data_IF_819569733970
#
_entry.id   IF_819569733970
#
_cell.length_a   1.000
_cell.length_b   1.000
_cell.length_c   1.000
_cell.angle_alpha   90.00
_cell.angle_beta   90.00
_cell.angle_gamma   90.00
#
_symmetry.space_group_name_H-M   'P 1'
#
loop_
_entity.id
_entity.type
_entity.pdbx_description
1 polymer ?
#
# COMPACT_ATOMS: atom_id res chain seq x y z
N UNK A 1 -34.57 -11.19 56.37
CA UNK A 1 -33.72 -11.85 56.95
C UNK A 1 -32.50 -12.30 55.89
N UNK A 2 -31.70 -12.18 56.65
CA UNK A 2 -30.52 -12.66 55.68
C UNK A 2 -29.78 -13.97 54.75
N UNK A 3 -29.95 -13.64 53.54
CA UNK A 3 -28.90 -14.48 53.02
C UNK A 3 -27.86 -14.17 52.57
N UNK A 4 -26.25 -13.85 52.95
CA UNK A 4 -24.99 -13.75 52.32
C UNK A 4 -24.83 -15.14 51.41
N UNK A 5 -24.19 -14.81 50.30
CA UNK A 5 -23.61 -15.49 49.78
C UNK A 5 -22.45 -15.21 49.14
N UNK A 6 -21.20 -16.07 49.66
CA UNK A 6 -19.94 -15.85 49.09
C UNK A 6 -19.42 -16.35 47.96
N UNK A 7 -18.50 -15.20 47.13
CA UNK A 7 -18.19 -15.87 45.84
C UNK A 7 -16.45 -16.11 46.04
N UNK A 8 -15.87 -17.56 45.67
CA UNK A 8 -14.38 -17.56 46.36
C UNK A 8 -13.42 -17.05 44.95
N UNK A 9 -12.41 -16.52 45.00
CA UNK A 9 -11.24 -16.07 44.34
C UNK A 9 -10.83 -17.37 44.14
N UNK A 10 -10.66 -17.49 42.46
CA UNK A 10 -9.43 -18.75 41.97
C UNK A 10 -8.26 -17.93 40.95
N UNK A 11 -7.25 -18.28 42.06
CA UNK A 11 -5.77 -17.55 41.77
C UNK A 11 -5.62 -18.36 40.20
N UNK A 12 -5.02 -18.01 39.88
CA UNK A 12 -4.38 -18.65 38.41
C UNK A 12 -3.32 -18.89 38.70
N UNK A 13 -2.54 -19.66 37.94
CA UNK A 13 -0.94 -20.36 37.99
C UNK A 13 0.11 -19.36 37.75
N UNK A 14 0.90 -18.90 38.53
CA UNK A 14 2.09 -17.75 38.06
C UNK A 14 3.53 -18.40 37.30
N UNK A 15 2.99 -19.92 36.63
CA UNK A 15 4.13 -21.03 36.00
C UNK A 15 4.61 -20.63 34.68
N UNK A 16 3.22 -19.70 33.85
CA UNK A 16 3.32 -19.13 32.54
C UNK A 16 3.76 -18.30 32.23
N UNK A 17 4.28 -17.38 32.90
CA UNK A 17 4.56 -15.73 33.18
C UNK A 17 5.93 -16.00 32.87
N UNK A 18 7.03 -17.35 33.02
CA UNK A 18 8.47 -16.96 33.33
C UNK A 18 8.91 -17.43 31.85
N UNK A 19 7.94 -19.12 31.11
CA UNK A 19 8.57 -19.02 30.26
C UNK A 19 8.11 -17.91 28.30
N UNK A 20 7.24 -16.77 29.34
CA UNK A 20 7.20 -16.11 28.24
C UNK A 20 8.08 -14.75 28.44
N UNK A 21 8.49 -14.28 29.51
CA UNK A 21 9.41 -13.80 29.67
C UNK A 21 11.12 -14.14 28.96
N UNK A 22 11.44 -15.18 29.20
CA UNK A 22 12.34 -16.07 28.61
C UNK A 22 12.38 -16.24 27.09
N UNK A 23 11.29 -16.47 26.69
CA UNK A 23 11.30 -16.59 24.71
C UNK A 23 11.45 -14.65 24.54
N UNK A 24 10.51 -14.02 25.10
CA UNK A 24 10.73 -12.34 24.60
C UNK A 24 12.47 -11.83 24.75
N UNK A 25 12.58 -12.31 26.21
CA UNK A 25 14.53 -12.42 25.86
C UNK A 25 15.22 -12.81 24.95
N UNK A 26 15.03 -14.15 24.67
CA UNK A 26 16.10 -14.78 23.62
C UNK A 26 15.34 -14.15 22.06
N UNK A 27 14.47 -13.55 22.04
CA UNK A 27 13.88 -12.59 20.71
C UNK A 27 14.68 -11.05 20.88
N UNK A 28 14.76 -10.35 21.61
CA UNK A 28 15.53 -9.67 21.67
C UNK A 28 16.59 -9.80 21.22
N UNK A 29 17.56 -10.69 22.07
CA UNK A 29 18.65 -10.91 22.03
C UNK A 29 19.14 -11.53 20.88
N UNK A 30 18.40 -11.96 19.98
CA UNK A 30 18.67 -12.64 18.15
C UNK A 30 18.57 -11.18 17.57
N UNK A 31 17.48 -10.28 17.96
CA UNK A 31 17.32 -9.06 16.96
C UNK A 31 19.06 -8.08 17.45
N UNK A 32 19.22 -8.05 18.69
CA UNK A 32 20.46 -7.42 18.99
C UNK A 32 21.65 -7.83 17.51
N UNK A 33 21.83 -9.07 18.22
CA UNK A 33 22.93 -9.94 17.19
C UNK A 33 22.90 -9.94 15.38
N UNK A 34 21.58 -9.74 14.83
CA UNK A 34 21.61 -9.49 13.48
C UNK A 34 21.66 -8.15 13.37
N UNK A 35 21.13 -6.91 14.39
CA UNK A 35 21.32 -5.66 13.80
C UNK A 35 22.82 -5.51 13.58
N UNK A 36 23.88 -5.99 15.01
CA UNK A 36 24.96 -6.22 15.44
C UNK A 36 25.85 -6.57 14.05
N UNK A 37 25.27 -7.71 13.33
CA UNK A 37 26.35 -8.48 12.39
C UNK A 37 25.68 -7.68 11.03
N UNK A 38 24.73 -6.85 11.00
CA UNK A 38 24.58 -6.12 9.69
C UNK A 38 25.25 -5.34 9.76
N UNK A 39 25.20 -4.33 11.20
CA UNK A 39 26.50 -2.75 11.28
C UNK A 39 27.95 -3.25 11.00
N UNK A 40 28.50 -4.38 11.58
CA UNK A 40 29.47 -5.13 11.42
C UNK A 40 29.81 -5.29 9.74
N UNK A 41 28.80 -6.00 8.94
CA UNK A 41 28.86 -5.94 7.52
C UNK A 41 29.16 -4.80 6.63
N UNK A 42 28.47 -3.59 7.17
CA UNK A 42 28.63 -2.61 6.46
C UNK A 42 29.93 -1.69 6.83
N UNK A 43 30.18 -2.26 8.11
CA UNK A 43 31.73 -1.28 8.34
C UNK A 43 33.12 -2.01 7.73
N UNK A 44 33.04 -3.65 7.27
CA UNK A 44 33.63 -3.97 6.75
C UNK A 44 33.81 -3.85 5.24
N UNK A 45 33.21 -3.55 4.31
CA UNK A 45 32.72 -3.10 3.39
C UNK A 45 33.64 -1.93 2.51
N UNK A 46 34.45 -0.85 3.41
CA UNK A 46 35.21 -0.02 3.46
C UNK A 46 36.42 0.54 4.15
N UNK A 47 37.63 0.00 3.23
CA UNK A 47 38.74 0.46 3.83
C UNK A 47 39.87 -0.17 2.07
N UNK A 48 40.20 1.51 2.01
CA UNK A 48 41.78 1.42 1.08
C UNK A 48 42.35 0.88 0.30
N UNK A 49 42.64 0.79 -0.71
CA UNK A 49 44.09 0.30 -1.78
C UNK A 49 44.35 1.73 -2.48
N UNK A 50 45.60 1.94 -1.82
CA UNK A 50 46.94 2.48 -2.39
C UNK A 50 47.12 2.29 -3.36
N UNK A 51 47.38 2.81 -4.32
CA UNK A 51 48.58 2.34 -5.53
C UNK A 51 49.86 1.47 -4.81
N UNK A 52 49.91 0.52 -5.75
CA UNK A 52 51.09 0.05 -5.59
C UNK A 52 51.55 -1.04 -7.22
N UNK A 53 52.15 -0.76 -7.98
CA UNK A 53 52.71 -1.45 -9.43
C UNK A 53 53.10 -2.78 -8.81
N UNK A 54 52.31 -3.62 -9.63
CA UNK A 54 53.08 -5.44 -9.81
C UNK A 54 52.06 -6.20 -11.24
N UNK A 55 52.78 -6.88 -12.00
CA UNK A 55 53.09 -7.66 -13.10
C UNK A 55 52.19 -8.69 -13.21
N UNK A 56 51.09 -8.84 -14.70
CA UNK A 56 50.32 -9.67 -14.82
C UNK A 56 50.72 -11.72 -14.42
N UNK A 57 49.54 -11.90 -14.20
CA UNK A 57 49.32 -13.33 -14.09
C UNK A 57 48.02 -13.44 -13.91
N UNK A 58 47.60 -14.63 -15.42
CA UNK A 58 46.46 -15.50 -15.29
C UNK A 58 44.99 -15.17 -15.37
N UNK A 59 44.58 -14.78 -16.82
CA UNK A 59 43.71 -14.84 -16.97
C UNK A 59 42.53 -16.32 -16.97
N UNK A 60 41.62 -16.85 -15.58
CA UNK A 60 40.29 -17.18 -15.55
C UNK A 60 39.29 -16.46 -16.24
N UNK A 61 38.81 -17.37 -17.10
CA UNK A 61 37.82 -16.85 -17.89
C UNK A 61 36.57 -17.00 -16.51
N UNK A 62 36.38 -16.39 -15.85
CA UNK A 62 34.65 -16.30 -14.86
C UNK A 62 34.06 -16.06 -15.78
N UNK A 63 33.20 -17.02 -16.26
CA UNK A 63 31.86 -17.69 -17.24
C UNK A 63 30.88 -16.20 -16.10
N UNK A 64 31.11 -14.97 -16.89
CA UNK A 64 29.63 -14.01 -16.58
C UNK A 64 28.21 -14.67 -17.00
N UNK A 65 27.86 -15.28 -15.76
CA UNK A 65 26.76 -15.67 -16.10
C UNK A 65 25.37 -14.22 -16.92
N UNK A 66 25.53 -14.52 -18.38
CA UNK A 66 24.54 -13.44 -18.68
C UNK A 66 23.50 -13.77 -18.36
N UNK A 67 23.02 -13.05 -17.40
CA UNK A 67 21.63 -13.25 -16.85
C UNK A 67 20.56 -13.18 -18.07
N UNK A 68 20.33 -14.02 -19.05
CA UNK A 68 19.35 -14.07 -19.81
C UNK A 68 17.98 -12.84 -19.62
N UNK A 69 17.73 -11.87 -20.29
CA UNK A 69 16.90 -11.12 -20.00
C UNK A 69 15.28 -11.28 -20.26
N UNK A 70 15.09 -11.19 -18.91
CA UNK A 70 13.54 -11.67 -18.93
C UNK A 70 12.81 -11.31 -19.63
N UNK A 71 11.59 -12.14 -20.05
CA UNK A 71 11.08 -11.72 -21.70
C UNK A 71 9.78 -10.90 -21.15
N UNK A 72 9.76 -9.82 -21.42
CA UNK A 72 9.11 -8.82 -21.13
C UNK A 72 7.56 -9.70 -20.83
N UNK A 73 6.62 -9.20 -20.35
CA UNK A 73 5.21 -9.62 -20.42
C UNK A 73 4.20 -9.13 -21.69
N UNK A 74 3.67 -10.13 -22.58
CA UNK A 74 2.32 -9.54 -22.99
C UNK A 74 1.46 -8.95 -22.62
N UNK A 75 0.58 -8.15 -23.38
CA UNK A 75 -0.95 -7.22 -22.59
C UNK A 75 -1.59 -8.32 -22.56
N UNK A 76 -1.70 -9.38 -23.48
CA UNK A 76 -2.23 -11.04 -23.05
C UNK A 76 -2.00 -11.22 -21.80
N UNK A 77 -0.91 -11.21 -21.06
CA UNK A 77 -0.68 -12.38 -20.19
C UNK A 77 -0.63 -11.02 -18.91
N UNK A 78 -0.29 -9.64 -19.05
CA UNK A 78 -0.69 -8.89 -18.05
C UNK A 78 -2.19 -8.80 -17.81
N UNK A 79 -2.91 -9.55 -18.48
CA UNK A 79 -4.48 -9.43 -18.45
C UNK A 79 -4.77 -10.74 -17.85
N UNK A 80 -4.18 -11.30 -17.45
CA UNK A 80 -4.38 -12.52 -16.48
C UNK A 80 -4.42 -12.36 -14.83
N UNK A 81 -5.07 -12.93 -13.92
CA UNK A 81 -4.80 -12.87 -12.79
C UNK A 81 -3.96 -13.49 -12.51
N UNK A 82 -3.00 -13.35 -11.56
CA UNK A 82 -1.67 -14.20 -11.13
C UNK A 82 -1.38 -15.45 -10.22
N UNK A 83 -2.54 -15.13 -9.31
CA UNK A 83 -2.53 -15.82 -8.07
C UNK A 83 -3.85 -15.80 -7.86
N UNK A 84 -5.37 -16.54 -7.33
CA UNK A 84 -6.17 -16.67 -6.73
C UNK A 84 -5.63 -16.46 -4.81
N UNK A 85 -5.67 -15.34 -4.52
CA UNK A 85 -5.51 -15.24 -2.81
C UNK A 85 -6.43 -15.35 -1.80
N UNK A 86 -6.73 -15.73 -1.48
CA UNK A 86 -7.40 -15.53 0.21
C UNK A 86 -7.35 -14.74 1.29
N UNK A 87 -7.59 -14.22 2.12
CA UNK A 87 -7.25 -14.57 3.76
C UNK A 87 -7.01 -15.50 4.51
N UNK A 88 -5.95 -16.04 4.70
CA UNK A 88 -5.52 -16.72 5.77
C UNK A 88 -6.00 -16.33 7.07
N UNK A 89 -6.20 -17.21 8.04
CA UNK A 89 -7.14 -16.83 8.99
C UNK A 89 -6.66 -15.68 9.45
N UNK A 90 -7.09 -14.53 10.00
CA UNK A 90 -7.07 -12.91 10.89
C UNK A 90 -7.08 -13.66 12.36
N UNK A 91 -5.09 -13.70 12.12
CA UNK A 91 -5.00 -13.92 13.79
C UNK A 91 -5.64 -12.75 14.38
N UNK A 92 -6.25 -13.76 15.41
CA UNK A 92 -7.37 -12.34 16.36
C UNK A 92 -7.45 -10.77 16.34
N UNK A 93 -8.60 -10.63 16.97
CA UNK A 93 -8.72 -9.19 16.65
C UNK A 93 -7.96 -8.38 17.30
N UNK A 94 -6.95 -7.79 17.11
CA UNK A 94 -6.12 -7.01 17.52
C UNK A 94 -6.86 -5.71 17.92
N UNK A 95 -6.73 -5.40 19.41
CA UNK A 95 -7.56 -3.79 19.34
C UNK A 95 -6.23 -2.69 19.43
N UNK A 96 -6.81 -2.03 18.15
CA UNK A 96 -5.66 -0.84 18.01
C UNK A 96 -6.79 0.61 18.28
N UNK A 97 -5.84 1.13 19.56
CA UNK A 97 -6.20 2.78 20.17
C UNK A 97 -4.66 3.20 19.49
N UNK A 98 -5.77 4.61 18.58
CA UNK A 98 -4.58 5.49 17.79
C UNK A 98 -4.83 6.95 18.83
N UNK A 99 -3.62 6.97 19.57
CA UNK A 99 -3.55 8.39 20.55
C UNK A 99 -2.89 9.21 19.17
N UNK A 100 -2.91 10.27 19.26
CA UNK A 100 -2.33 11.56 18.30
C UNK A 100 -2.60 11.08 16.74
N UNK A 101 -2.87 9.92 16.35
CA UNK A 101 -3.37 10.02 15.17
C UNK A 101 -4.31 10.82 14.36
N UNK A 102 -3.97 11.68 13.12
CA UNK A 102 -4.82 12.38 12.26
C UNK A 102 -6.22 11.84 12.50
N UNK A 103 -7.29 12.23 13.18
CA UNK A 103 -8.75 11.55 13.60
C UNK A 103 -9.37 11.90 12.13
N UNK A 104 -10.29 10.67 11.97
CA UNK A 104 -11.37 10.74 10.45
C UNK A 104 -12.49 10.33 11.11
N UNK A 105 -13.17 11.31 11.15
CA UNK A 105 -14.83 11.21 11.14
C UNK A 105 -15.02 10.00 9.50
N UNK A 106 -15.79 9.52 9.43
CA UNK A 106 -16.56 8.66 8.51
C UNK A 106 -16.70 9.53 7.29
N UNK A 107 -16.95 10.91 7.66
CA UNK A 107 -17.07 11.95 6.94
C UNK A 107 -16.03 12.64 6.28
N UNK A 108 -14.54 12.61 7.22
CA UNK A 108 -13.26 13.15 6.36
C UNK A 108 -12.95 11.68 5.22
N UNK A 109 -12.99 10.70 5.22
CA UNK A 109 -12.90 9.44 4.55
C UNK A 109 -13.71 9.96 3.36
N UNK A 110 -14.88 9.93 3.51
CA UNK A 110 -15.99 10.25 3.01
C UNK A 110 -15.40 11.18 2.07
N UNK A 111 -15.24 12.53 2.31
CA UNK A 111 -14.91 13.87 1.74
C UNK A 111 -13.99 14.18 1.02
N UNK A 112 -12.70 13.79 1.42
CA UNK A 112 -11.46 13.26 0.73
C UNK A 112 -11.11 14.14 1.52
N UNK A 113 -10.56 15.32 2.80
CA UNK A 113 -10.49 16.53 3.29
C UNK A 113 -9.13 15.94 4.20
N UNK A 114 -8.34 15.02 3.70
CA UNK A 114 -7.13 14.75 4.41
C UNK A 114 -6.00 15.18 3.44
N UNK A 115 -5.26 16.08 4.62
CA UNK A 115 -3.73 16.59 3.82
C UNK A 115 -3.02 15.39 3.06
N UNK A 116 -1.95 16.17 2.58
CA UNK A 116 -0.89 14.92 1.48
C UNK A 116 -0.34 14.24 2.30
N UNK A 117 0.45 14.82 3.78
CA UNK A 117 1.06 14.25 4.59
C UNK A 117 0.05 13.09 5.62
N UNK A 118 -1.26 13.28 5.92
CA UNK A 118 -2.10 12.27 6.93
C UNK A 118 -2.49 11.15 5.22
N UNK A 119 -2.69 11.46 4.27
CA UNK A 119 -2.79 10.50 3.28
C UNK A 119 -1.60 9.52 3.24
N UNK A 120 -0.17 10.22 2.94
CA UNK A 120 0.96 9.06 2.69
C UNK A 120 1.18 8.06 4.27
N UNK A 121 0.61 8.99 5.50
CA UNK A 121 1.22 8.54 6.58
C UNK A 121 0.18 7.14 6.70
N UNK A 122 -1.28 7.15 6.09
CA UNK A 122 -1.84 6.25 6.06
C UNK A 122 -1.65 4.63 5.34
N UNK A 123 -0.77 5.55 4.00
CA UNK A 123 -0.73 4.08 3.37
C UNK A 123 0.98 3.75 3.14
N UNK A 124 1.65 4.23 4.01
CA UNK A 124 2.52 3.72 4.39
C UNK A 124 2.13 2.29 4.83
N UNK A 125 1.49 1.49 5.98
CA UNK A 125 1.06 0.61 6.29
C UNK A 125 0.92 -0.88 5.47
N UNK A 126 0.66 -0.44 3.62
CA UNK A 126 0.45 -1.27 2.52
C UNK A 126 1.68 -1.01 1.90
N UNK A 127 2.62 -0.73 2.34
CA UNK A 127 4.10 0.01 1.66
C UNK A 127 4.66 -1.89 0.98
N UNK A 128 4.98 -2.79 1.75
CA UNK A 128 5.73 -4.21 1.29
C UNK A 128 4.43 -4.71 -0.02
N UNK A 129 3.38 -4.14 -0.28
CA UNK A 129 2.36 -4.71 -1.19
C UNK A 129 2.94 -4.32 -2.55
N UNK A 130 2.74 -2.58 -2.38
CA UNK A 130 3.21 -1.80 -3.15
C UNK A 130 4.20 -1.86 -3.73
N UNK A 131 5.40 -2.38 -2.84
CA UNK A 131 6.68 -2.51 -2.98
C UNK A 131 7.13 -3.80 -4.08
N UNK A 132 6.30 -4.93 -3.54
CA UNK A 132 6.55 -6.46 -3.98
C UNK A 132 5.61 -6.29 -5.59
N UNK A 133 4.64 -5.51 -5.82
CA UNK A 133 4.60 -5.33 -6.94
C UNK A 133 5.11 -3.83 -8.05
N UNK A 134 5.78 -3.05 -7.71
CA UNK A 134 6.68 -2.57 -8.28
C UNK A 134 7.78 -3.45 -8.65
N UNK A 135 8.38 -3.94 -8.05
CA UNK A 135 9.45 -5.23 -8.24
C UNK A 135 9.09 -5.80 -9.35
N UNK A 136 8.11 -6.39 -9.39
CA UNK A 136 7.33 -8.15 -9.99
C UNK A 136 7.08 -7.36 -11.46
N UNK A 137 6.69 -5.79 -12.14
CA UNK A 137 6.52 -5.30 -13.01
C UNK A 137 7.27 -4.23 -13.28
N UNK A 138 8.56 -4.01 -12.84
CA UNK A 138 9.52 -3.00 -12.99
C UNK A 138 8.80 -1.75 -12.90
N UNK A 139 8.32 -1.39 -12.27
CA UNK A 139 7.77 -0.10 -12.01
C UNK A 139 8.65 0.63 -10.90
N UNK A 140 8.94 1.77 -11.32
CA UNK A 140 9.48 3.02 -10.22
C UNK A 140 8.83 2.79 -9.23
N UNK A 141 10.19 2.84 -7.99
CA UNK A 141 9.56 2.36 -6.51
C UNK A 141 8.60 3.73 -6.24
N UNK A 142 7.95 3.53 -5.39
CA UNK A 142 6.90 4.72 -4.46
C UNK A 142 5.72 4.90 -5.45
N UNK A 143 5.62 4.66 -6.66
CA UNK A 143 4.91 5.00 -7.69
C UNK A 143 3.14 4.15 -7.24
N UNK A 144 2.97 3.22 -6.98
CA UNK A 144 1.69 2.61 -6.62
C UNK A 144 1.47 3.16 -5.23
N UNK A 145 2.32 3.39 -4.21
CA UNK A 145 2.02 3.81 -3.14
C UNK A 145 1.33 5.70 -2.70
N UNK A 146 1.84 5.87 -4.05
CA UNK A 146 1.86 7.79 -4.41
C UNK A 146 0.18 7.22 -5.01
N UNK A 147 -0.07 6.56 -6.26
CA UNK A 147 -1.53 6.54 -6.60
C UNK A 147 -2.22 5.99 -5.58
N UNK A 148 -1.86 5.41 -4.76
CA UNK A 148 -2.84 4.96 -3.59
C UNK A 148 -3.23 5.75 -2.56
N UNK A 149 -2.14 7.04 -2.27
CA UNK A 149 -2.27 8.18 -1.08
C UNK A 149 -3.09 8.92 -2.27
N UNK A 150 -2.95 9.37 -3.61
CA UNK A 150 -3.96 10.03 -4.32
C UNK A 150 -5.75 9.26 -4.42
N UNK A 151 -5.82 8.03 -4.69
CA UNK A 151 -7.15 7.50 -4.51
C UNK A 151 -7.40 7.15 -3.34
N UNK A 152 -7.26 5.61 -2.35
CA UNK A 152 -7.78 5.30 -1.88
C UNK A 152 -7.06 5.57 -0.52
N UNK A 153 -6.47 6.09 0.01
CA UNK A 153 -5.61 6.34 0.83
C UNK A 153 -5.62 5.15 2.26
N UNK A 154 -5.15 4.39 1.58
CA UNK A 154 -4.89 2.94 2.49
C UNK A 154 -5.88 2.24 2.86
N UNK A 155 -7.61 2.72 2.39
CA UNK A 155 -8.40 1.70 2.61
C UNK A 155 -9.27 1.51 1.42
N UNK A 156 -9.41 -0.08 1.15
CA UNK A 156 -10.13 -1.25 0.08
C UNK A 156 -11.31 -1.11 0.52
N UNK A 157 -11.74 -0.80 1.54
CA UNK A 157 -13.41 -0.85 1.62
C UNK A 157 -14.43 -0.32 0.79
N UNK A 158 -13.95 1.08 0.93
CA UNK A 158 -15.35 1.93 0.54
C UNK A 158 -15.00 2.52 -1.15
N UNK A 159 -15.71 2.50 -2.19
CA UNK A 159 -15.85 3.20 -3.11
C UNK A 159 -15.44 4.14 -3.60
N UNK A 160 -14.55 4.70 -4.77
CA UNK A 160 -14.69 6.13 -5.17
C UNK A 160 -16.07 6.90 -5.25
N UNK A 161 -16.35 7.86 -4.81
CA UNK A 161 -17.84 8.62 -4.96
C UNK A 161 -17.26 9.91 -5.05
N UNK A 162 -18.07 10.25 -6.34
CA UNK A 162 -17.77 11.57 -6.99
C UNK A 162 -18.55 12.72 -6.50
N UNK A 163 -19.37 12.49 -6.20
CA UNK A 163 -20.66 13.30 -5.22
C UNK A 163 -21.69 12.53 -4.56
N UNK A 164 -22.09 12.99 -3.62
CA UNK A 164 -23.06 13.01 -2.64
C UNK A 164 -24.36 14.05 -2.21
N UNK A 165 -25.62 13.43 -2.07
CA UNK A 165 -26.42 14.43 -1.60
C UNK A 165 -27.02 13.79 0.12
N UNK A 166 -27.33 14.82 0.34
CA UNK A 166 -28.17 14.83 1.74
C UNK A 166 -29.36 14.60 1.25
N UNK A 167 -30.31 13.40 1.83
CA UNK A 167 -31.31 13.33 1.95
C UNK A 167 -32.56 14.29 2.47
N UNK A 168 -33.66 15.08 2.58
CA UNK A 168 -34.19 16.21 3.01
C UNK A 168 -34.53 15.67 4.06
N UNK A 169 -34.95 14.60 3.95
CA UNK A 169 -36.39 14.11 4.78
C UNK A 169 -35.41 12.94 6.15
N UNK A 170 -34.12 12.11 5.59
CA UNK A 170 -33.90 11.31 6.64
C UNK A 170 -32.61 11.88 7.06
N UNK A 171 -31.79 13.04 6.56
CA UNK A 171 -30.89 13.75 7.04
C UNK A 171 -29.61 13.00 6.41
N UNK A 172 -29.80 11.37 6.02
CA UNK A 172 -28.99 10.96 5.42
C UNK A 172 -27.82 11.07 4.46
N UNK A 173 -26.71 10.73 4.21
CA UNK A 173 -25.79 11.06 3.24
C UNK A 173 -26.13 10.22 2.04
N UNK A 174 -26.00 10.05 0.95
CA UNK A 174 -26.62 9.12 0.13
C UNK A 174 -25.76 9.56 -1.09
N UNK A 175 -25.19 8.24 -2.43
CA UNK A 175 -24.26 8.44 -3.17
C UNK A 175 -25.23 9.38 -4.41
N UNK A 176 -24.67 10.40 -4.74
CA UNK A 176 -25.35 10.78 -5.99
C UNK A 176 -24.81 10.26 -7.40
N UNK A 177 -23.32 10.50 -7.00
CA UNK A 177 -22.16 10.24 -8.21
C UNK A 177 -21.25 9.42 -7.73
N UNK A 178 -20.83 8.02 -8.44
CA UNK A 178 -19.76 7.17 -8.36
C UNK A 178 -18.64 6.64 -9.74
N UNK A 179 -17.74 6.71 -9.83
CA UNK A 179 -17.04 6.00 -11.37
C UNK A 179 -16.78 4.13 -11.51
N UNK A 180 -17.14 4.10 -10.02
CA UNK A 180 -17.43 2.34 -9.52
C UNK A 180 -15.87 2.37 -9.30
N UNK A 181 -14.73 2.67 -8.83
CA UNK A 181 -13.74 2.52 -8.57
C UNK A 181 -13.78 2.04 -7.16
N UNK A 182 -12.93 0.99 -6.81
CA UNK A 182 -12.57 0.12 -5.25
C UNK A 182 -11.58 -0.09 -5.30
N UNK A 183 -11.16 -0.45 -3.99
CA UNK A 183 -9.96 -1.26 -3.60
C UNK A 183 -9.01 -0.31 -3.25
N UNK A 184 -7.99 -0.28 -3.14
CA UNK A 184 -6.64 0.69 -2.47
C UNK A 184 -6.13 1.96 -3.78
N UNK A 185 -6.20 1.66 -4.43
CA UNK A 185 -6.09 2.59 -6.09
C UNK A 185 -7.84 2.82 -6.63
N UNK A 186 -8.66 2.65 -6.26
CA UNK A 186 -10.46 2.86 -6.74
C UNK A 186 -10.48 2.08 -8.70
N UNK A 187 -9.66 0.96 -8.37
CA UNK A 187 -9.74 0.31 -10.33
C UNK A 187 -11.21 0.37 -10.36
N UNK A 188 -11.78 1.09 -11.40
CA UNK A 188 -13.07 1.17 -12.23
C UNK A 188 -13.52 -0.67 -12.63
N UNK A 189 -14.93 -1.15 -12.39
CA UNK A 189 -15.26 -2.47 -12.29
C UNK A 189 -14.94 -3.27 -13.48
N UNK A 190 -14.86 -2.65 -15.00
CA UNK A 190 -15.35 -2.69 -15.87
C UNK A 190 -13.50 -3.26 -16.26
N UNK A 191 -12.34 -2.15 -16.20
CA UNK A 191 -11.21 -2.24 -15.87
C UNK A 191 -10.97 -4.02 -15.24
N UNK A 192 -10.82 -3.92 -14.16
CA UNK A 192 -10.41 -4.82 -12.88
C UNK A 192 -10.91 -6.09 -13.77
N UNK A 193 -12.49 -6.32 -14.19
CA UNK A 193 -12.60 -7.51 -15.02
C UNK A 193 -11.63 -7.78 -16.30
N UNK A 194 -11.56 -6.88 -17.24
CA UNK A 194 -10.78 -7.22 -18.18
C UNK A 194 -9.27 -7.58 -18.13
N UNK A 195 -8.94 -7.19 -16.48
CA UNK A 195 -7.17 -8.09 -15.74
C UNK A 195 -7.75 -8.96 -15.14
N UNK A 196 -8.48 -9.95 -14.91
CA UNK A 196 -9.38 -11.26 -14.64
C UNK A 196 -9.56 -11.40 -13.03
N UNK A 197 -9.95 -9.99 -12.94
CA UNK A 197 -10.64 -10.15 -11.32
C UNK A 197 -11.70 -10.52 -11.40
N UNK A 198 -12.43 -11.06 -10.47
CA UNK A 198 -14.03 -11.68 -10.42
C UNK A 198 -14.36 -9.73 -9.23
N UNK A 199 -15.44 -9.04 -9.84
CA UNK A 199 -16.32 -8.02 -9.84
C UNK A 199 -17.33 -8.38 -9.20
N UNK A 200 -17.96 -7.45 -8.28
CA UNK A 200 -19.42 -7.46 -7.63
C UNK A 200 -20.25 -7.08 -9.21
N UNK A 201 -21.05 -7.43 -9.46
CA UNK A 201 -21.57 -7.11 -10.91
C UNK A 201 -23.64 -6.39 -10.34
N UNK A 202 -23.67 -5.73 -11.23
CA UNK A 202 -24.97 -4.86 -11.27
C UNK A 202 -25.89 -5.41 -11.76
N UNK A 203 -25.80 -6.64 -12.73
CA UNK A 203 -26.97 -7.37 -13.18
C UNK A 203 -26.01 -8.33 -12.82
N UNK A 204 -26.76 -9.79 -12.31
CA UNK A 204 -26.35 -10.94 -13.14
C UNK A 204 -25.57 -11.41 -13.92
N UNK A 205 -24.88 -11.84 -14.02
CA UNK A 205 -24.51 -12.53 -15.39
C UNK A 205 -24.00 -11.12 -16.80
N UNK A 206 -24.15 -10.09 -16.36
CA UNK A 206 -24.10 -9.13 -16.66
C UNK A 206 -22.33 -8.50 -16.88
N UNK A 207 -21.56 -7.79 -17.57
CA UNK A 207 -20.81 -7.14 -17.35
C UNK A 207 -20.63 -5.83 -16.65
N UNK A 208 -19.77 -5.17 -16.31
CA UNK A 208 -20.53 -4.07 -15.37
C UNK A 208 -19.87 -3.06 -16.45
N UNK A 209 -20.29 -1.85 -16.48
CA UNK A 209 -20.42 -0.71 -17.21
C UNK A 209 -18.84 0.04 -17.54
N UNK A 210 -18.59 0.08 -18.83
CA UNK A 210 -17.37 0.85 -19.39
C UNK A 210 -17.15 2.51 -18.87
N UNK A 211 -18.05 3.01 -18.71
CA UNK A 211 -18.41 4.24 -18.82
C UNK A 211 -17.42 4.91 -17.70
N UNK A 212 -17.22 5.87 -17.43
CA UNK A 212 -16.48 6.97 -16.65
C UNK A 212 -17.62 7.02 -15.20
N UNK A 213 -18.73 6.73 -15.53
CA UNK A 213 -19.55 6.61 -14.22
C UNK A 213 -20.20 5.27 -13.96
N UNK A 214 -20.66 5.10 -13.00
CA UNK A 214 -21.33 3.65 -12.64
C UNK A 214 -21.28 3.57 -11.27
N UNK A 215 -22.25 4.95 -10.87
CA UNK A 215 -22.74 4.80 -9.44
C UNK A 215 -23.91 3.75 -8.96
N UNK A 216 -24.10 3.29 -10.13
CA UNK A 216 -25.11 1.31 -9.61
C UNK A 216 -24.11 0.85 -9.45
N UNK A 217 -22.54 0.35 -9.41
CA UNK A 217 -21.86 -0.07 -9.09
C UNK A 217 -21.27 0.23 -7.19
N UNK A 218 -21.53 1.78 -7.47
CA UNK A 218 -20.82 2.05 -5.87
C UNK A 218 -21.84 1.96 -5.22
N UNK A 219 -23.24 2.06 -5.45
CA UNK A 219 -23.99 1.81 -4.60
C UNK A 219 -24.35 0.39 -4.05
N UNK A 220 -24.19 -1.23 -4.70
CA UNK A 220 -24.19 -2.25 -4.37
C UNK A 220 -23.05 -2.28 -3.96
N UNK A 221 -21.59 -1.33 -3.93
CA UNK A 221 -20.35 -1.79 -3.23
C UNK A 221 -20.52 -1.41 -1.64
N UNK A 222 -21.60 0.30 -1.74
CA UNK A 222 -21.73 0.42 -0.43
C UNK A 222 -22.71 -0.45 0.34
N UNK A 223 -23.77 -1.22 -0.27
CA UNK A 223 -25.20 -2.01 0.33
C UNK A 223 -24.27 -3.24 1.02
N UNK A 224 -23.34 -3.96 0.57
CA UNK A 224 -22.16 -4.96 1.11
C UNK A 224 -21.45 -4.46 1.98
N UNK A 225 -20.96 -3.62 2.19
CA UNK A 225 -19.72 -2.64 3.33
C UNK A 225 -21.11 -2.75 4.11
N UNK A 226 -22.24 -1.72 4.23
CA UNK A 226 -23.19 -1.72 5.36
C UNK A 226 -23.67 -2.95 6.13
N UNK A 227 -23.54 -4.18 5.42
CA UNK A 227 -23.75 -6.09 6.25
C UNK A 227 -22.91 -6.38 6.87
N UNK A 228 -21.79 -5.62 6.42
CA UNK A 228 -20.33 -6.70 7.17
C UNK A 228 -19.14 -5.37 6.69
N UNK A 229 -18.23 -5.24 7.45
CA UNK A 229 -16.72 -4.63 7.35
C UNK A 229 -15.88 -5.79 6.92
N UNK A 230 -16.09 -7.04 7.26
CA UNK A 230 -15.01 -8.11 7.30
C UNK A 230 -14.41 -7.76 6.01
N UNK A 231 -13.29 -7.68 5.49
CA UNK A 231 -12.33 -7.95 4.15
C UNK A 231 -12.79 -8.72 3.44
N UNK A 232 -12.39 -10.11 4.78
CA UNK A 232 -12.50 -11.32 4.09
C UNK A 232 -13.55 -11.87 3.26
N UNK A 233 -15.17 -11.62 4.30
CA UNK A 233 -16.16 -11.50 3.68
C UNK A 233 -16.72 -11.20 2.46
N UNK A 234 -15.79 -9.66 2.47
CA UNK A 234 -16.81 -8.99 1.50
C UNK A 234 -15.42 -8.82 -0.12
N UNK A 235 -14.35 -9.29 0.37
CA UNK A 235 -13.54 -9.80 -0.77
C UNK A 235 -14.03 -11.25 -1.74
N UNK A 236 -14.94 -11.76 -1.07
CA UNK A 236 -15.37 -13.04 -1.89
C UNK A 236 -16.17 -12.67 -2.92
N UNK A 237 -16.97 -11.48 -2.66
CA UNK A 237 -18.07 -10.84 -4.10
C UNK A 237 -17.03 -9.77 -5.08
N UNK A 238 -15.78 -9.49 -4.57
CA UNK A 238 -14.99 -8.01 -5.16
C UNK A 238 -13.96 -8.40 -4.92
N UNK A 239 -12.91 -9.08 -6.00
CA UNK A 239 -11.76 -9.29 -5.40
C UNK A 239 -10.54 -8.19 -5.33
N UNK A 240 -11.35 -7.04 -6.19
CA UNK A 240 -10.43 -5.23 -5.78
C UNK A 240 -10.71 -4.44 -4.35
N UNK A 241 -11.12 -5.91 -3.44
CA UNK A 241 -11.38 -5.61 -1.96
C UNK A 241 -9.55 -6.20 -1.46
N UNK A 242 -9.43 -7.05 -1.85
CA UNK A 242 -8.02 -7.78 -1.68
C UNK A 242 -6.86 -6.71 -1.97
N UNK A 243 -6.55 -6.37 -0.58
CA UNK A 243 -5.37 -5.56 -0.88
C UNK A 243 -4.23 -5.85 -1.89
N UNK A 244 -3.54 -7.13 -1.69
CA UNK A 244 -2.91 -7.48 -3.14
C UNK A 244 -3.35 -7.45 -4.77
N UNK A 245 -4.09 -8.16 -4.93
CA UNK A 245 -5.06 -8.29 -5.97
C UNK A 245 -5.41 -6.85 -6.37
N UNK A 246 -5.73 -6.20 -5.89
CA UNK A 246 -5.91 -4.80 -6.04
C UNK A 246 -4.68 -3.72 -6.66
N UNK A 247 -3.61 -3.68 -5.71
CA UNK A 247 -2.31 -3.21 -6.43
C UNK A 247 -1.92 -3.89 -7.65
N UNK A 248 -1.65 -5.10 -7.66
CA UNK A 248 -1.12 -6.20 -8.53
C UNK A 248 -1.88 -6.16 -10.21
N UNK A 249 -3.36 -5.41 -9.99
CA UNK A 249 -4.24 -5.20 -10.76
C UNK A 249 -3.61 -3.66 -11.64
N UNK A 250 -3.92 -2.69 -10.84
CA UNK A 250 -2.80 -1.55 -11.09
C UNK A 250 -1.99 -1.56 -11.34
N UNK A 251 -1.05 -2.55 -11.40
CA UNK A 251 0.35 -2.46 -11.33
C UNK A 251 0.57 -2.78 -13.02
N UNK A 252 -0.33 -3.97 -13.25
CA UNK A 252 -0.38 -4.77 -14.89
C UNK A 252 -0.82 -3.90 -15.89
N UNK A 253 -2.35 -2.92 -15.35
CA UNK A 253 -2.75 -2.38 -16.19
C UNK A 253 -2.08 -0.91 -16.26
N UNK A 254 -0.91 -0.56 -15.51
CA UNK A 254 -0.50 0.86 -15.83
C UNK A 254 0.80 0.08 -17.00
N UNK A 255 1.77 -1.08 -16.56
CA UNK A 255 2.34 -1.70 -17.23
C UNK A 255 1.56 -1.87 -19.03
N UNK A 256 0.83 -2.05 -19.02
CA UNK A 256 0.07 -2.14 -20.28
C UNK A 256 -0.16 -1.01 -21.20
N UNK A 257 -0.14 0.18 -20.26
CA UNK A 257 -0.07 1.29 -20.82
C UNK A 257 1.30 2.40 -21.00
N UNK A 258 2.01 1.45 -20.35
CA UNK A 258 3.83 1.85 -20.98
C UNK A 258 3.76 2.01 -22.52
N UNK A 259 4.61 3.31 -22.71
CA UNK A 259 4.81 2.80 -24.41
C UNK A 259 6.45 3.60 -24.12
N UNK A 260 7.47 2.60 -24.29
CA UNK A 260 9.07 3.37 -24.50
C UNK A 260 9.45 4.11 -25.80
N UNK A 261 8.43 4.50 -26.68
CA UNK A 261 8.28 5.65 -27.94
C UNK A 261 8.07 7.00 -27.43
N UNK A 262 7.39 6.96 -25.60
CA UNK A 262 7.02 8.27 -25.46
C UNK A 262 8.07 9.28 -24.73
N UNK A 263 9.19 8.49 -24.37
CA UNK A 263 10.81 8.70 -24.30
C UNK A 263 10.76 9.09 -22.64
N UNK A 264 11.27 10.06 -22.43
CA UNK A 264 11.25 10.57 -20.46
C UNK A 264 10.22 10.47 -19.80
N UNK A 265 9.24 11.09 -20.46
CA UNK A 265 7.73 10.93 -20.14
C UNK A 265 6.72 9.87 -19.95
N UNK A 266 7.48 8.55 -20.30
CA UNK A 266 6.50 7.62 -20.69
C UNK A 266 5.83 7.11 -19.46
N UNK A 267 6.66 7.10 -18.39
CA UNK A 267 6.16 6.86 -17.06
C UNK A 267 4.73 8.01 -16.22
N UNK A 268 4.49 9.29 -17.20
CA UNK A 268 3.75 10.06 -16.85
C UNK A 268 2.41 10.06 -17.34
N UNK A 269 3.15 9.17 -18.80
CA UNK A 269 1.94 9.05 -20.28
C UNK A 269 1.20 8.12 -19.90
N UNK A 270 1.52 6.67 -19.21
CA UNK A 270 0.76 5.51 -18.88
C UNK A 270 0.09 5.98 -17.84
N UNK A 271 0.36 6.91 -16.96
CA UNK A 271 -0.65 7.80 -15.24
C UNK A 271 -1.97 7.90 -16.16
N UNK A 272 -1.59 8.98 -16.99
CA UNK A 272 -2.86 9.66 -18.09
C UNK A 272 -3.61 8.87 -18.67
N UNK A 273 -2.98 7.76 -19.21
CA UNK A 273 -4.01 6.85 -19.63
C UNK A 273 -4.70 5.98 -18.80
N UNK A 274 -3.64 5.59 -17.64
CA UNK A 274 -4.77 4.56 -16.81
C UNK A 274 -5.35 5.71 -16.37
N UNK A 275 -5.36 6.46 -16.01
CA UNK A 275 -6.83 7.96 -15.44
C UNK A 275 -7.74 7.55 -16.40
N UNK A 276 -7.37 7.59 -17.89
CA UNK A 276 -8.42 8.50 -18.90
C UNK A 276 -8.57 9.75 -18.86
N UNK A 277 -7.91 10.57 -18.43
CA UNK A 277 -7.54 12.24 -18.49
C UNK A 277 -6.40 12.15 -19.52
N UNK A 278 -6.63 13.31 -20.16
CA UNK A 278 -6.43 14.07 -21.05
C UNK A 278 -5.24 14.98 -20.46
N UNK A 279 -5.28 15.16 -19.37
CA UNK A 279 -4.80 16.52 -18.86
C UNK A 279 -3.22 15.67 -17.50
N UNK A 280 -2.49 16.18 -17.62
CA UNK A 280 -1.33 16.00 -16.37
C UNK A 280 -1.59 16.03 -14.64
N UNK A 281 -2.86 16.59 -15.14
CA UNK A 281 -3.22 16.78 -13.46
C UNK A 281 -3.39 15.30 -12.48
N UNK A 282 -3.40 14.42 -13.09
CA UNK A 282 -3.42 12.86 -12.42
C UNK A 282 -2.28 13.09 -12.13
N UNK A 283 -1.55 13.04 -13.21
CA UNK A 283 0.15 12.33 -12.84
C UNK A 283 1.15 13.22 -12.38
N UNK A 284 0.87 14.50 -12.24
CA UNK A 284 1.32 15.46 -11.38
C UNK A 284 1.00 15.37 -10.39
N UNK A 285 0.04 15.26 -9.72
CA UNK A 285 -0.48 14.66 -8.62
C UNK A 285 0.65 13.36 -7.33
N UNK A 286 0.18 12.49 -8.40
CA UNK A 286 0.87 11.18 -8.01
C UNK A 286 2.40 11.64 -8.12
N UNK A 287 2.98 12.46 -8.91
CA UNK A 287 3.94 13.07 -8.65
C UNK A 287 4.47 13.37 -7.37
N UNK A 288 3.63 14.30 -7.03
CA UNK A 288 3.51 15.30 -5.90
C UNK A 288 3.54 14.18 -4.64
N UNK A 289 3.05 13.32 -4.52
CA UNK A 289 3.06 12.30 -3.11
C UNK A 289 4.39 11.49 -3.46
N UNK A 290 4.85 11.04 -4.61
CA UNK A 290 5.80 10.24 -4.70
C UNK A 290 7.10 11.21 -4.20
N UNK A 291 7.51 12.20 -4.60
CA UNK A 291 8.74 13.04 -3.94
C UNK A 291 8.74 13.00 -2.81
N UNK A 292 7.80 13.37 -1.72
CA UNK A 292 7.42 12.30 -0.69
C UNK A 292 7.68 11.46 0.17
N UNK A 293 7.43 10.66 -0.26
CA UNK A 293 7.32 9.34 -0.15
C UNK A 293 8.80 8.80 -0.20
N UNK A 294 9.38 9.52 -1.77
CA UNK A 294 10.92 9.21 -1.82
C UNK A 294 11.65 9.74 -0.65
N UNK A 295 11.53 11.02 -0.48
CA UNK A 295 12.62 11.59 0.90
C UNK A 295 12.31 10.87 1.77
N UNK A 296 10.93 10.23 2.43
CA UNK A 296 10.70 9.79 3.28
C UNK A 296 11.73 8.22 3.12
N UNK A 297 11.66 7.56 1.97
CA UNK A 297 12.53 6.37 1.87
C UNK A 297 14.39 6.66 1.87
N UNK A 298 14.46 8.01 1.87
CA UNK A 298 15.64 8.63 1.63
C UNK A 298 16.28 9.48 2.70
N UNK A 299 16.14 9.79 3.52
CA UNK A 299 16.72 10.62 5.03
C UNK A 299 16.41 11.61 4.23
N UNK A 300 15.38 12.34 3.51
CA UNK A 300 15.21 13.54 3.21
C UNK A 300 15.46 13.91 1.62
N UNK A 301 16.40 13.40 0.81
CA UNK A 301 16.86 13.45 -0.45
C UNK A 301 16.13 12.53 -1.01
N UNK A 302 15.78 13.11 -2.48
CA UNK A 302 15.19 12.69 -3.63
C UNK A 302 16.51 11.60 -4.54
N UNK A 303 16.12 10.18 -4.28
CA UNK A 303 16.80 9.02 -4.94
C UNK A 303 16.48 8.08 -6.26
N UNK A 304 14.97 8.43 -5.98
CA UNK A 304 14.04 7.08 -6.90
C UNK A 304 13.78 7.79 -8.08
N UNK A 305 13.82 9.10 -8.03
CA UNK A 305 12.70 9.45 -9.20
C UNK A 305 14.21 10.39 -10.12
N UNK A 306 13.55 9.92 -11.49
CA UNK A 306 14.45 10.01 -12.88
C UNK A 306 14.17 10.93 -13.53
N UNK A 307 14.73 11.79 -13.62
CA UNK A 307 14.62 12.84 -14.63
C UNK A 307 13.57 12.66 -15.48
N UNK A 308 12.52 13.74 -15.90
CA UNK A 308 12.17 13.71 -17.11
C UNK A 308 12.28 15.40 -17.54
N UNK A 309 11.25 15.31 -18.85
CA UNK A 309 11.18 16.79 -19.56
C UNK A 309 10.86 18.35 -18.63
N UNK A 310 11.33 19.37 -18.87
CA UNK A 310 11.29 20.51 -18.33
C UNK A 310 9.82 20.33 -17.77
N UNK A 311 8.52 20.25 -18.59
CA UNK A 311 7.51 20.56 -17.76
C UNK A 311 7.46 19.53 -16.48
N UNK A 312 7.43 18.63 -16.31
CA UNK A 312 7.11 17.27 -15.72
C UNK A 312 8.03 17.56 -14.29
N UNK A 313 9.50 17.90 -14.65
CA UNK A 313 10.81 18.41 -13.85
C UNK A 313 10.70 19.62 -12.57
N UNK A 314 10.02 20.51 -13.57
CA UNK A 314 9.27 21.63 -12.59
C UNK A 314 8.29 21.23 -11.29
N UNK A 315 7.51 20.51 -11.85
CA UNK A 315 6.97 19.64 -10.15
C UNK A 315 7.58 18.96 -9.55
N UNK A 316 8.67 18.50 -10.00
CA UNK A 316 9.19 17.46 -8.80
C UNK A 316 10.13 18.47 -7.86
N UNK A 317 10.92 19.69 -8.47
CA UNK A 317 11.31 20.91 -7.82
C UNK A 317 10.71 21.65 -7.20
N UNK A 318 9.65 21.70 -7.45
CA UNK A 318 8.29 22.69 -6.77
C UNK A 318 8.07 21.81 -5.58
N UNK A 319 8.09 20.79 -5.27
CA UNK A 319 7.76 19.88 -4.09
C UNK A 319 8.44 19.68 -3.41
N UNK A 320 9.69 19.24 -4.33
CA UNK A 320 11.35 19.30 -3.09
C UNK A 320 11.34 20.40 -2.40
N UNK A 321 11.01 21.67 -2.66
CA UNK A 321 11.31 22.93 -1.69
C UNK A 321 10.21 23.22 -1.64
N UNK A 322 9.29 22.40 -1.35
CA UNK A 322 8.08 22.33 -0.38
C UNK A 322 8.22 21.76 1.24
N UNK A 323 7.16 22.43 1.75
CA UNK A 323 7.27 21.81 3.03
C UNK A 323 6.59 20.88 3.73
N UNK A 324 5.99 19.99 2.39
CA UNK A 324 5.16 18.78 2.79
C UNK A 324 5.79 17.55 3.46
N UNK A 325 7.31 17.50 3.12
CA UNK A 325 8.20 16.10 3.78
C UNK A 325 8.62 16.87 5.35
N UNK A 326 8.68 17.91 6.12
CA UNK A 326 8.96 18.32 6.84
C UNK A 326 7.68 18.27 7.39
N UNK A 327 6.61 18.84 7.28
CA UNK A 327 5.05 18.57 7.61
C UNK A 327 5.02 16.83 8.30
N UNK A 328 5.35 16.27 7.34
CA UNK A 328 5.18 14.18 7.37
C UNK A 328 5.88 14.01 8.50
N UNK A 329 7.18 14.68 8.25
CA UNK A 329 8.39 14.11 9.20
C UNK A 329 7.87 14.47 10.49
N UNK A 330 7.21 15.92 10.67
CA UNK A 330 6.98 16.08 12.18
C UNK A 330 5.62 15.28 12.34
N UNK A 331 5.05 15.01 11.58
CA UNK A 331 3.43 14.33 12.19
C UNK A 331 3.44 13.14 12.59
N UNK A 332 4.94 12.43 11.88
CA UNK A 332 5.14 10.65 12.22
C UNK A 332 5.76 10.76 13.71
N UNK A 333 6.24 11.87 14.13
CA UNK A 333 7.15 11.90 15.09
C UNK A 333 5.89 11.97 16.14
N UNK A 334 4.73 12.40 16.01
CA UNK A 334 3.71 12.64 17.09
C UNK A 334 2.80 11.89 17.28
N UNK A 335 2.91 10.59 16.57
CA UNK A 335 2.00 9.80 16.43
C UNK A 335 2.00 8.91 17.50
N UNK A 336 1.07 8.00 18.50
CA UNK A 336 1.29 6.99 19.25
C UNK A 336 0.06 6.10 19.13
N UNK A 337 0.36 4.82 19.44
CA UNK A 337 -0.82 4.39 19.60
C UNK A 337 -0.73 3.27 20.46
N UNK A 338 -1.97 2.26 20.61
CA UNK A 338 -1.74 1.18 21.69
C UNK A 338 -2.13 -0.04 20.90
N UNK A 339 -1.49 -1.14 20.78
CA UNK A 339 -1.86 -2.41 20.25
C UNK A 339 -1.80 -3.34 21.48
N UNK A 340 -2.69 -3.73 21.32
CA UNK A 340 -3.11 -5.07 22.60
C UNK A 340 -2.68 -4.96 23.79
N UNK A 341 -3.38 -3.63 24.40
CA UNK A 341 -2.45 -2.63 25.72
C UNK A 341 -0.90 -2.34 25.93
N UNK A 342 0.15 -2.73 24.03
CA UNK A 342 1.22 -2.35 24.46
C UNK A 342 1.19 -0.91 23.57
N UNK A 343 1.48 0.27 25.00
CA UNK A 343 1.99 1.62 23.88
C UNK A 343 3.27 1.87 22.99
N UNK A 344 2.95 2.45 21.97
CA UNK A 344 4.22 2.41 20.75
C UNK A 344 4.10 3.86 19.66
N UNK A 345 5.11 3.75 19.51
CA UNK A 345 5.04 5.06 18.02
C UNK A 345 4.61 4.36 17.16
N UNK A 346 4.56 5.22 16.14
CA UNK A 346 3.90 5.57 14.86
C UNK A 346 5.06 3.64 13.84
N UNK A 347 5.61 3.59 14.44
CA UNK A 347 6.85 2.33 13.77
C UNK A 347 6.29 1.14 14.33
N UNK A 348 5.28 0.55 15.83
CA UNK A 348 4.55 -0.35 16.08
C UNK A 348 3.71 -0.44 15.07
N UNK A 349 3.27 0.86 14.82
CA UNK A 349 1.83 0.52 14.02
C UNK A 349 2.28 -0.38 12.21
N UNK A 350 3.31 -0.23 12.08
CA UNK A 350 3.50 -0.30 10.64
C UNK A 350 4.11 -1.89 11.05
N UNK A 351 4.77 -2.51 12.35
CA UNK A 351 5.19 -3.49 12.30
C UNK A 351 3.81 -4.25 11.86
N UNK A 352 3.05 -3.85 13.10
CA UNK A 352 1.71 -4.57 13.20
C UNK A 352 0.90 -4.84 11.69
N UNK A 353 0.96 -3.66 10.93
CA UNK A 353 -0.13 -3.61 9.44
C UNK A 353 1.09 -4.67 8.87
N UNK A 354 2.35 -4.64 8.71
CA UNK A 354 3.00 -5.44 7.66
C UNK A 354 2.93 -7.19 8.14
N UNK A 355 2.76 -7.61 8.98
CA UNK A 355 2.04 -8.89 9.62
C UNK A 355 0.96 -8.85 8.93
N UNK A 356 -0.27 -8.13 8.72
CA UNK A 356 -1.23 -7.75 8.25
C UNK A 356 -1.58 -8.29 6.59
N UNK A 357 -0.01 -7.38 5.94
CA UNK A 357 0.08 -7.78 4.74
C UNK A 357 0.58 -9.37 4.46
N UNK A 358 1.41 -10.10 5.25
CA UNK A 358 1.41 -11.45 5.50
C UNK A 358 0.28 -12.23 5.51
N UNK A 359 -1.19 -11.64 6.12
CA UNK A 359 -2.43 -12.54 6.28
C UNK A 359 -3.04 -12.20 4.86
N UNK A 360 -2.63 -11.47 3.78
CA UNK A 360 -3.33 -11.40 2.63
C UNK A 360 -2.54 -12.26 1.48
N UNK A 361 -1.45 -12.95 1.95
CA UNK A 361 -0.82 -13.83 1.10
C UNK A 361 0.52 -13.66 0.58
N UNK A 362 0.71 -12.21 1.08
CA UNK A 362 1.95 -11.61 0.37
C UNK A 362 3.33 -12.75 0.05
N UNK A 363 3.56 -13.73 0.68
CA UNK A 363 4.56 -14.43 0.59
C UNK A 363 4.45 -15.28 -0.64
N UNK A 364 3.05 -15.45 -0.59
CA UNK A 364 2.44 -16.37 -1.61
C UNK A 364 2.51 -15.90 -3.37
N UNK A 365 2.15 -14.05 -3.07
CA UNK A 365 2.52 -13.60 -4.08
C UNK A 365 3.87 -12.83 -4.67
N UNK A 366 4.59 -12.61 -3.78
CA UNK A 366 6.14 -12.63 -3.91
C UNK A 366 7.13 -13.93 -4.86
N UNK A 367 6.56 -15.02 -4.07
CA UNK A 367 7.15 -16.69 -4.61
C UNK A 367 6.47 -16.75 -6.05
N UNK A 368 5.81 -16.15 -6.92
CA UNK A 368 5.30 -16.21 -8.02
C UNK A 368 6.49 -15.03 -9.11
#
# INVERSE_FOLDING_TARGET
MNTNTHRENQEFPRDNLGKTKAQLNSLQERMKHGLIAALLGLCLSGSFSSCEDEKPNTLTHEKIEQTTPKKELSISELKKKPIDLGYNEINKEHKIHFINFPKLSQEDLIKCKLSKAEKILRCLRRKSITDAAEDKYKLPRGLLMAMMAQEGVGDPTLPNILKRKTNSETKKIEISESDGGLGLIHIQGANAEDFGLKVLQVNPNSKNSRKMKDTELGKKVIEKFNKTKDLKELSKYDDRRHPILAIDCAARFLKSKYNPKDGKDARILALNRYSGRKRTDYATKVLEYRVTIDKYSNEGTIKNIPEFTEGVQKVIERENKSQSYERFNTLIKDIEVEINGEKGSYPLYLDYNKQQCANYGLQEYINQ
#
